data_IF_781411966302
#
_entry.id   IF_781411966302
#
_cell.length_a   1.000
_cell.length_b   1.000
_cell.length_c   1.000
_cell.angle_alpha   90.00
_cell.angle_beta   90.00
_cell.angle_gamma   90.00
#
_symmetry.space_group_name_H-M   'P 1'
#
loop_
_entity.id
_entity.type
_entity.pdbx_description
1 polymer ?
#
# COMPACT_ATOMS: atom_id res chain seq x y z
N UNK A 1 -14.78 15.93 -9.49
CA UNK A 1 -12.99 15.35 -9.55
C UNK A 1 -12.69 14.29 -10.14
N UNK A 2 -12.26 14.15 -11.28
CA UNK A 2 -11.41 13.44 -12.14
C UNK A 2 -10.66 12.08 -11.06
N UNK A 3 -10.55 11.03 -10.93
CA UNK A 3 -10.50 10.15 -10.04
C UNK A 3 -8.59 9.78 -10.65
N UNK A 4 -8.59 9.93 -12.34
CA UNK A 4 -7.20 9.62 -12.46
C UNK A 4 -6.16 10.36 -12.35
N UNK A 5 -6.88 11.66 -11.84
CA UNK A 5 -5.88 12.78 -10.91
C UNK A 5 -5.38 12.72 -9.87
N UNK A 6 -6.16 11.50 -8.86
CA UNK A 6 -5.86 11.47 -7.53
C UNK A 6 -5.30 10.09 -7.20
N UNK A 7 -3.85 10.59 -6.82
CA UNK A 7 -2.73 9.40 -6.75
C UNK A 7 -2.75 8.90 -5.56
N UNK A 8 -3.21 7.83 -5.52
CA UNK A 8 -2.83 6.97 -4.24
C UNK A 8 -1.86 6.23 -3.75
N UNK A 9 -0.79 5.99 -4.77
CA UNK A 9 0.18 5.40 -4.23
C UNK A 9 1.31 6.37 -4.95
N UNK A 10 2.08 6.90 -4.52
CA UNK A 10 3.17 7.85 -5.13
C UNK A 10 4.53 6.78 -5.90
N UNK A 11 4.57 6.02 -5.12
CA UNK A 11 5.79 4.74 -5.29
C UNK A 11 5.81 3.73 -6.47
N UNK A 12 4.39 3.35 -7.03
CA UNK A 12 4.06 2.64 -7.94
C UNK A 12 3.35 3.54 -9.10
N UNK A 13 2.49 4.99 -8.93
CA UNK A 13 2.12 5.49 -9.65
C UNK A 13 0.50 5.20 -10.31
N UNK A 14 -0.14 4.53 -8.97
CA UNK A 14 -1.70 3.74 -8.39
C UNK A 14 -2.30 4.79 -8.17
N UNK A 15 -3.50 5.29 -9.20
CA UNK A 15 -4.55 6.31 -9.11
C UNK A 15 -5.64 5.61 -8.08
N UNK A 16 -6.19 6.72 -7.99
CA UNK A 16 -8.04 6.44 -7.50
C UNK A 16 -9.00 5.62 -8.38
N UNK A 17 -8.80 5.71 -9.64
CA UNK A 17 -9.53 5.12 -10.78
C UNK A 17 -9.27 3.63 -10.75
N UNK A 18 -7.84 3.05 -10.66
CA UNK A 18 -7.42 1.99 -10.85
C UNK A 18 -7.63 0.88 -8.97
N UNK A 19 -7.76 1.38 -8.28
CA UNK A 19 -8.36 1.03 -6.95
C UNK A 19 -9.37 0.70 -7.30
N UNK A 20 -10.59 1.79 -7.35
CA UNK A 20 -12.00 1.05 -8.19
C UNK A 20 -12.36 0.11 -8.53
N UNK A 21 -11.39 0.12 -10.02
CA UNK A 21 -11.69 -1.17 -10.91
C UNK A 21 -11.33 -2.23 -10.17
N UNK A 22 -10.36 -2.34 -9.50
CA UNK A 22 -10.27 -3.56 -8.82
C UNK A 22 -11.23 -4.10 -7.54
N UNK A 23 -11.93 -3.13 -7.17
CA UNK A 23 -12.96 -3.13 -6.27
C UNK A 23 -13.94 -3.32 -6.59
N UNK A 24 -14.51 -3.20 -7.84
CA UNK A 24 -15.36 -3.05 -8.49
C UNK A 24 -15.30 -4.64 -8.89
N UNK A 25 -14.28 -5.16 -9.27
CA UNK A 25 -14.08 -6.91 -9.55
C UNK A 25 -14.13 -8.02 -8.52
N UNK A 26 -14.37 -7.21 -7.50
CA UNK A 26 -14.41 -8.11 -6.03
C UNK A 26 -13.32 -7.97 -5.58
N UNK A 27 -12.04 -7.68 -5.59
CA UNK A 27 -10.81 -7.72 -4.69
C UNK A 27 -10.56 -6.33 -3.50
N UNK A 28 -11.23 -6.93 -2.98
CA UNK A 28 -12.19 -6.06 -1.55
C UNK A 28 -10.80 -5.95 -0.59
N UNK A 29 -9.67 -6.47 -0.45
CA UNK A 29 -8.54 -6.68 0.61
C UNK A 29 -7.31 -5.70 0.10
N UNK A 30 -6.63 -5.79 1.44
CA UNK A 30 -5.60 -4.77 0.93
C UNK A 30 -4.24 -5.83 0.05
N UNK A 31 -4.48 -7.06 0.42
CA UNK A 31 -3.53 -8.04 0.33
C UNK A 31 -3.69 -8.36 -1.42
N UNK A 32 -5.15 -8.24 -1.56
CA UNK A 32 -5.05 -8.50 -3.21
C UNK A 32 -4.96 -7.12 -4.20
N UNK A 33 -4.90 -5.73 -3.61
CA UNK A 33 -5.04 -4.60 -4.00
C UNK A 33 -2.99 -4.80 -3.91
N UNK A 34 -2.46 -5.23 -2.99
CA UNK A 34 -1.24 -4.98 -2.95
C UNK A 34 -0.48 -5.97 -3.87
N UNK A 35 -0.90 -7.21 -4.41
CA UNK A 35 -0.79 -8.41 -5.12
C UNK A 35 -0.74 -7.39 -6.68
N UNK A 36 -1.69 -7.35 -6.86
CA UNK A 36 -2.01 -6.49 -8.12
C UNK A 36 -1.94 -5.11 -8.98
N UNK A 37 -1.72 -4.47 -7.88
CA UNK A 37 -1.00 -3.08 -8.26
C UNK A 37 0.15 -2.99 -7.50
N UNK A 38 0.84 -3.63 -6.45
CA UNK A 38 1.96 -3.37 -5.73
C UNK A 38 2.35 -2.30 -5.23
N UNK A 39 0.87 -1.79 -4.43
CA UNK A 39 0.83 -0.71 -3.66
C UNK A 39 1.12 -1.61 -2.43
N UNK A 40 2.26 -0.08 -1.52
CA UNK A 40 2.71 -0.41 -0.33
C UNK A 40 4.09 -1.34 -0.52
N UNK A 41 4.31 -1.79 -1.71
CA UNK A 41 5.72 -2.35 -1.89
C UNK A 41 6.43 -1.50 -1.97
N UNK A 42 6.30 -0.16 -2.40
CA UNK A 42 7.54 0.97 -2.97
C UNK A 42 8.45 1.32 -1.46
N UNK A 43 9.29 2.44 -1.89
CA UNK A 43 10.09 2.49 -1.32
C UNK A 43 9.66 3.54 0.08
N UNK A 44 8.21 3.72 0.53
CA UNK A 44 8.01 4.10 1.29
C UNK A 44 7.46 2.91 2.47
N UNK A 45 7.31 1.70 2.08
CA UNK A 45 6.79 0.46 2.58
C UNK A 45 5.23 0.66 3.20
N UNK A 46 4.74 1.17 2.50
CA UNK A 46 3.12 1.51 2.43
C UNK A 46 2.67 2.91 3.63
N UNK A 47 3.83 3.55 4.33
CA UNK A 47 4.02 4.65 4.93
C UNK A 47 2.92 5.60 4.47
N UNK A 48 2.64 5.82 3.09
CA UNK A 48 1.84 7.17 2.75
C UNK A 48 0.16 6.39 1.97
N UNK A 49 0.01 5.30 1.45
CA UNK A 49 -0.78 4.66 1.01
C UNK A 49 -2.20 4.13 1.34
N UNK A 50 -1.32 3.58 2.30
CA UNK A 50 -1.72 2.15 3.30
C UNK A 50 -3.29 2.81 3.75
N UNK A 51 -3.40 3.85 4.37
CA UNK A 51 -4.60 4.31 5.47
C UNK A 51 -5.68 4.60 4.46
N UNK A 52 -5.13 5.50 3.37
CA UNK A 52 -6.07 6.40 2.15
C UNK A 52 -6.61 4.61 1.28
N UNK A 53 -5.81 3.94 1.04
CA UNK A 53 -6.51 2.58 0.25
C UNK A 53 -7.53 1.40 1.16
N UNK A 54 -7.09 1.40 2.85
CA UNK A 54 -7.67 1.04 3.65
C UNK A 54 -9.07 2.25 3.79
N UNK A 55 -9.28 3.69 3.70
CA UNK A 55 -10.29 3.99 3.91
C UNK A 55 -11.37 3.73 2.79
N UNK A 56 -10.80 4.19 1.31
CA UNK A 56 -11.37 3.49 0.37
C UNK A 56 -12.33 1.94 0.16
N UNK A 57 -11.43 1.01 0.76
CA UNK A 57 -12.05 -0.70 0.83
C UNK A 57 -13.36 -0.13 2.34
N UNK A 58 -13.06 0.35 3.36
CA UNK A 58 -13.93 0.34 4.27
C UNK A 58 -14.54 1.35 3.51
N UNK A 59 -15.31 2.38 3.00
CA UNK A 59 -15.93 3.31 2.44
C UNK A 59 -16.75 2.02 0.97
N UNK A 60 -15.92 1.58 0.36
CA UNK A 60 -16.59 0.53 -0.61
C UNK A 60 -17.58 -0.90 -0.16
N UNK A 61 -16.88 -1.30 0.78
CA UNK A 61 -17.70 -2.70 1.69
C UNK A 61 -18.20 -2.13 2.09
N UNK A 62 -18.45 -1.48 3.10
CA UNK A 62 -19.69 -0.43 4.18
C UNK A 62 -19.22 -1.28 5.05
N UNK A 63 -18.03 -1.33 5.50
CA UNK A 63 -17.57 -2.17 7.01
C UNK A 63 -16.68 -0.89 7.31
N UNK A 64 -17.02 -0.56 8.90
CA UNK A 64 -16.16 0.00 9.68
C UNK A 64 -14.44 -0.22 9.64
N UNK A 65 -13.72 1.18 9.75
CA UNK A 65 -12.37 0.97 9.25
C UNK A 65 -11.48 -0.31 10.50
N UNK A 66 -11.79 -1.01 11.13
CA UNK A 66 -11.70 -1.46 12.27
C UNK A 66 -11.33 -2.98 11.57
N UNK A 67 -12.17 -3.47 10.89
CA UNK A 67 -12.78 -4.54 10.46
C UNK A 67 -11.50 -4.82 8.79
N UNK A 68 -11.22 -3.58 7.90
CA UNK A 68 -10.87 -3.63 7.22
C UNK A 68 -8.89 -3.76 7.31
N UNK A 69 -8.30 -5.15 7.21
CA UNK A 69 -7.38 -5.80 7.49
C UNK A 69 -6.25 -4.59 6.87
N UNK A 70 -5.00 -4.37 7.80
CA UNK A 70 -3.69 -3.53 7.57
C UNK A 70 -2.65 -4.68 6.60
N UNK A 71 -1.75 -3.65 6.54
CA UNK A 71 -0.15 -4.57 5.92
C UNK A 71 0.28 -5.44 7.32
N UNK A 72 0.94 -6.30 6.81
CA UNK A 72 1.60 -7.19 7.75
C UNK A 72 2.87 -6.52 7.79
N UNK A 73 3.54 -5.20 8.69
CA UNK A 73 5.32 -4.52 8.87
C UNK A 73 5.88 -5.78 9.07
N UNK A 74 6.93 -5.53 8.23
CA UNK A 74 8.06 -6.40 8.63
C UNK A 74 9.06 -5.51 8.75
N UNK A 75 10.37 -6.14 9.43
CA UNK A 75 11.66 -5.18 9.23
C UNK A 75 12.71 -5.79 8.19
N UNK A 76 13.10 -4.46 7.51
CA UNK A 76 13.41 -3.11 7.93
C UNK A 76 12.24 -2.16 7.17
N UNK A 77 11.61 -1.36 8.62
CA UNK A 77 10.75 0.16 8.37
C UNK A 77 11.32 0.51 6.85
N UNK A 78 12.76 0.68 7.05
CA UNK A 78 13.56 1.78 6.00
C UNK A 78 14.37 0.81 5.25
N UNK A 79 14.85 1.32 4.07
CA UNK A 79 16.23 0.27 3.11
C UNK A 79 16.79 0.71 3.75
N UNK A 80 18.08 -0.37 4.41
CA UNK A 80 19.58 -0.44 4.98
C UNK A 80 20.18 -0.74 4.14
N UNK A 81 21.46 -0.67 4.28
CA UNK A 81 22.41 -0.89 3.11
C UNK A 81 22.86 -2.44 3.32
N UNK A 82 23.02 -3.46 2.85
CA UNK A 82 23.99 -4.62 3.25
C UNK A 82 25.12 -4.74 3.89
N UNK A 83 25.91 -3.19 3.20
CA UNK A 83 27.68 -3.84 4.31
C UNK A 83 26.82 -3.68 5.91
N UNK A 84 25.70 -2.36 5.93
CA UNK A 84 25.45 -2.28 7.52
C UNK A 84 24.94 -3.82 8.52
N UNK A 85 24.44 -4.82 7.44
CA UNK A 85 24.30 -5.25 8.08
C UNK A 85 25.82 -6.98 8.29
N UNK A 86 26.44 -6.75 6.91
CA UNK A 86 27.66 -7.87 6.64
C UNK A 86 28.53 -7.89 8.06
N UNK A 87 28.22 -7.10 9.32
CA UNK A 87 29.19 -7.33 10.88
C UNK A 87 30.72 -6.83 10.65
N UNK A 88 30.74 -6.52 9.59
CA UNK A 88 32.34 -5.88 9.28
C UNK A 88 32.02 -4.79 9.98
N UNK A 89 32.90 -3.74 10.57
CA UNK A 89 33.28 -2.80 11.11
C UNK A 89 33.80 -1.62 9.76
N UNK A 90 33.00 -0.54 10.35
CA UNK A 90 33.29 0.15 8.78
C UNK A 90 34.72 0.98 9.24
N UNK A 91 36.19 0.83 8.76
CA UNK A 91 37.01 1.21 8.35
C UNK A 91 36.81 2.42 7.41
#
# INVERSE_FOLDING_TARGET
MDKKNVIMCRCEDVDLETIHDYLQQGFVTFEDLKRLTRVGMGACQGSTCLHLIRQEIASFTMQPLEKVAGHRVRPFISGVKLKDLSGQEND
#
